data_IF_255875617116
#
_entry.id   IF_255875617116
#
_cell.length_a   1.000
_cell.length_b   1.000
_cell.length_c   1.000
_cell.angle_alpha   90.00
_cell.angle_beta   90.00
_cell.angle_gamma   90.00
#
_symmetry.space_group_name_H-M   'P 1'
#
loop_
_entity.id
_entity.type
_entity.pdbx_description
1 polymer ?
#
# COMPACT_ATOMS: atom_id res chain seq x y z
N UNK A 1 -13.66 7.52 6.33
CA UNK A 1 -12.05 7.65 7.11
C UNK A 1 -11.43 7.83 6.39
N UNK A 2 -10.23 8.76 6.58
CA UNK A 2 -9.20 8.88 5.96
C UNK A 2 -7.43 8.23 7.24
N UNK A 3 -6.92 7.70 6.62
CA UNK A 3 -5.38 7.33 6.91
C UNK A 3 -4.69 7.99 6.37
N UNK A 4 -3.99 9.10 6.37
CA UNK A 4 -2.56 8.98 6.03
C UNK A 4 -1.59 9.35 6.67
N UNK A 5 -0.76 8.41 6.08
CA UNK A 5 0.88 8.29 6.81
C UNK A 5 1.92 8.03 5.73
N UNK A 6 1.94 9.33 4.59
CA UNK A 6 2.51 9.61 3.47
C UNK A 6 4.02 10.73 4.31
N UNK A 7 4.75 10.58 3.58
CA UNK A 7 6.15 11.18 3.83
C UNK A 7 6.54 10.87 4.93
N UNK A 8 6.73 9.66 5.84
CA UNK A 8 7.09 8.54 6.95
C UNK A 8 8.39 7.89 6.40
N UNK A 9 8.77 7.18 7.19
CA UNK A 9 10.17 6.29 7.21
C UNK A 9 10.04 5.22 7.45
N UNK A 10 7.99 4.24 7.24
CA UNK A 10 8.05 3.28 7.29
C UNK A 10 8.72 2.12 6.62
N UNK A 11 8.98 0.92 7.18
CA UNK A 11 9.53 0.25 6.65
C UNK A 11 8.92 -0.94 6.83
N UNK A 12 9.33 -2.35 5.53
CA UNK A 12 8.99 -3.32 5.59
C UNK A 12 8.05 -3.70 4.73
N UNK A 13 7.38 -4.81 5.00
CA UNK A 13 6.08 -5.05 4.19
C UNK A 13 4.82 -4.54 4.90
N UNK A 14 3.60 -4.23 4.16
CA UNK A 14 2.11 -3.67 4.49
C UNK A 14 1.82 -4.57 5.35
N UNK A 15 1.34 -4.69 6.61
CA UNK A 15 0.79 -5.68 7.27
C UNK A 15 -0.83 -6.55 6.96
N UNK A 16 -0.88 -7.57 6.35
CA UNK A 16 -2.05 -8.15 6.04
C UNK A 16 -3.33 -7.98 7.13
N UNK A 17 -3.11 -7.67 8.64
CA UNK A 17 -4.55 -7.34 9.33
C UNK A 17 -4.70 -5.67 9.21
N UNK A 18 -4.16 -4.80 8.00
CA UNK A 18 -5.17 -3.74 7.06
C UNK A 18 -5.73 -4.11 6.84
N UNK A 19 -5.74 -4.89 6.19
CA UNK A 19 -7.10 -5.78 5.37
C UNK A 19 -8.42 -5.69 6.23
N UNK A 20 -8.48 -5.36 7.68
CA UNK A 20 -9.32 -6.38 8.54
C UNK A 20 -10.31 -4.33 8.59
N UNK A 21 -9.89 -3.50 8.48
CA UNK A 21 -9.97 -2.00 8.48
C UNK A 21 -11.13 -1.49 6.99
N UNK A 22 -11.91 -2.28 6.84
CA UNK A 22 -12.84 -2.10 5.92
C UNK A 22 -13.63 -0.81 5.86
N UNK A 23 -13.35 -0.02 6.85
CA UNK A 23 -14.38 1.35 6.83
C UNK A 23 -13.37 2.37 6.77
N UNK A 24 -11.87 2.26 5.87
CA UNK A 24 -11.15 2.98 5.57
C UNK A 24 -11.81 3.55 3.80
N UNK A 25 -11.81 4.55 3.61
CA UNK A 25 -12.43 5.66 2.86
C UNK A 25 -11.01 5.95 1.62
N UNK A 26 -10.12 6.53 2.69
CA UNK A 26 -8.60 6.79 2.20
C UNK A 26 -7.52 6.38 2.57
N UNK A 27 -6.80 5.58 2.08
CA UNK A 27 -5.35 5.06 2.72
C UNK A 27 -4.49 5.90 1.53
N UNK A 28 -3.29 6.63 2.12
CA UNK A 28 -2.34 7.31 1.72
C UNK A 28 -1.27 6.57 2.66
N UNK A 29 0.10 5.73 2.01
CA UNK A 29 1.11 5.57 2.01
C UNK A 29 2.22 5.88 1.10
N UNK A 30 1.93 7.02 0.84
CA UNK A 30 3.02 7.53 -0.43
C UNK A 30 4.41 7.87 0.07
N UNK A 31 5.45 7.86 -0.60
CA UNK A 31 6.49 8.26 0.16
C UNK A 31 7.34 7.95 1.65
N UNK A 32 6.93 6.44 1.37
CA UNK A 32 7.60 5.51 2.29
C UNK A 32 8.88 4.81 1.84
N UNK A 33 9.29 3.82 2.84
CA UNK A 33 10.16 2.69 2.68
C UNK A 33 9.77 1.54 2.51
N UNK A 34 8.53 1.16 2.27
CA UNK A 34 7.92 -0.58 2.30
C UNK A 34 7.96 -0.94 1.15
N UNK A 35 7.64 -2.18 1.16
CA UNK A 35 8.45 -3.16 0.42
C UNK A 35 7.68 -4.26 0.34
N UNK A 36 8.21 -5.44 -0.91
CA UNK A 36 7.45 -6.63 -0.90
C UNK A 36 5.78 -6.39 -1.67
N UNK A 37 4.74 -7.07 -1.83
CA UNK A 37 3.56 -7.17 -2.41
C UNK A 37 2.04 -6.47 -1.70
N UNK A 38 1.42 -5.86 -2.55
CA UNK A 38 0.75 -4.82 -1.58
C UNK A 38 -0.38 -5.64 -1.36
N UNK A 39 -1.11 -5.97 -0.18
CA UNK A 39 -2.17 -7.17 -0.03
C UNK A 39 -3.73 -6.38 -0.65
N UNK A 40 -3.76 -7.72 -1.66
CA UNK A 40 -4.79 -7.85 -2.11
C UNK A 40 -6.58 -8.16 -1.78
N UNK A 41 -7.42 -7.23 -1.88
CA UNK A 41 -8.89 -7.72 -1.38
C UNK A 41 -9.32 -6.50 -0.45
N UNK A 42 -10.69 -6.84 -0.21
CA UNK A 42 -11.62 -5.62 0.18
C UNK A 42 -11.53 -4.15 -0.44
N UNK A 43 -11.14 -3.66 0.93
CA UNK A 43 -10.71 -1.78 0.04
C UNK A 43 -8.99 -1.66 -0.32
N UNK A 44 -8.46 -2.24 -0.34
CA UNK A 44 -7.34 -2.35 -0.75
C UNK A 44 -7.05 -2.55 -2.52
N UNK A 45 -8.23 -2.91 -2.44
CA UNK A 45 -8.21 -3.28 -4.29
C UNK A 45 -9.14 -1.70 -4.50
N UNK A 46 -9.25 -1.10 -4.08
CA UNK A 46 -10.12 0.29 -4.41
C UNK A 46 -9.06 1.57 -4.17
N UNK A 47 -7.92 1.47 -3.59
CA UNK A 47 -7.38 2.39 -3.04
C UNK A 47 -6.18 2.88 -4.42
N UNK A 48 -6.38 4.00 -4.83
CA UNK A 48 -5.57 4.01 -6.03
C UNK A 48 -3.82 4.61 -6.10
N UNK A 49 -3.17 4.09 -7.32
CA UNK A 49 -1.47 4.36 -7.85
C UNK A 49 -0.84 5.08 -6.47
N UNK A 50 -1.57 6.53 -6.39
CA UNK A 50 -0.63 7.47 -5.75
C UNK A 50 -0.75 7.05 -3.97
N UNK A 51 -1.62 6.43 -3.61
CA UNK A 51 -1.73 5.99 -2.57
C UNK A 51 -0.60 5.18 -2.32
N UNK A 52 0.47 4.89 -3.00
CA UNK A 52 1.80 3.59 -2.79
C UNK A 52 2.66 4.00 -4.12
N UNK A 53 2.69 5.11 -4.20
CA UNK A 53 4.28 5.82 -4.97
C UNK A 53 4.73 6.33 -4.13
N UNK A 54 6.43 6.37 -4.23
CA UNK A 54 7.40 6.89 -3.76
C UNK A 54 8.05 5.65 -3.13
N UNK A 55 7.46 4.55 -3.01
CA UNK A 55 7.64 3.39 -2.18
C UNK A 55 8.91 2.48 -3.35
N UNK A 56 9.98 2.49 -3.12
CA UNK A 56 10.90 1.75 -4.24
C UNK A 56 10.81 0.84 -4.58
N UNK A 57 10.66 -0.21 -3.39
CA UNK A 57 10.85 -1.77 -3.47
C UNK A 57 9.74 -2.52 -3.04
N UNK A 58 8.20 -1.22 -3.13
CA UNK A 58 6.71 -1.61 -3.46
C UNK A 58 6.23 -2.91 -4.93
N UNK A 59 5.45 -3.68 -4.67
CA UNK A 59 4.46 -3.90 -6.10
C UNK A 59 3.44 -4.66 -6.19
N UNK A 60 3.13 -4.80 -7.26
CA UNK A 60 1.81 -5.49 -7.37
C UNK A 60 0.55 -4.28 -7.53
N UNK A 61 -0.64 -4.93 -7.52
CA UNK A 61 -1.48 -3.82 -7.84
C UNK A 61 -2.21 -2.84 -6.73
N UNK A 62 -2.12 -1.63 -7.18
CA UNK A 62 -2.49 -0.81 -8.17
C UNK A 62 -1.16 -0.32 -8.97
N UNK A 63 -0.24 -0.50 -8.29
CA UNK A 63 0.85 -0.05 -9.14
C UNK A 63 1.66 -1.35 -10.64
N UNK A 64 1.83 0.05 -11.29
CA UNK A 64 2.37 -0.72 -12.86
C UNK A 64 3.49 -1.72 -12.58
N UNK A 65 4.11 -1.63 -11.63
CA UNK A 65 5.54 -2.62 -11.36
C UNK A 65 4.72 -4.16 -10.67
N UNK A 66 4.97 -5.15 -11.33
CA UNK A 66 4.60 -6.13 -10.88
C UNK A 66 5.87 -6.86 -10.14
N UNK A 67 4.95 -7.43 -9.20
CA UNK A 67 5.74 -8.57 -8.04
C UNK A 67 6.72 -9.45 -9.09
N UNK A 68 7.80 -9.73 -8.88
CA UNK A 68 8.84 -10.68 -9.36
C UNK A 68 8.26 -12.22 -9.17
N UNK A 69 7.94 -13.02 -9.27
CA UNK A 69 8.13 -14.32 -9.14
C UNK A 69 9.09 -14.65 -8.33
N UNK A 70 9.01 -14.63 -6.90
CA UNK A 70 10.46 -15.41 -6.08
C UNK A 70 10.50 -17.02 -6.30
#
# INVERSE_FOLDING_TARGET
MVLDLSWNRLVGEIPGPLLSLTFLEVLNLSYNHLAGRIPIGKQFNTFPNDSYCGNPDLCGFPLSKECGKQ
#
